data_IF_103823551322
#
_entry.id   IF_103823551322
#
_cell.length_a   1.000
_cell.length_b   1.000
_cell.length_c   1.000
_cell.angle_alpha   90.00
_cell.angle_beta   90.00
_cell.angle_gamma   90.00
#
_symmetry.space_group_name_H-M   'P 1'
#
loop_
_entity.id
_entity.type
_entity.pdbx_description
1 polymer ?
#
# COMPACT_ATOMS: atom_id res chain seq x y z
N UNK A 1 -20.45 -27.81 -19.05
CA UNK A 1 -21.67 -27.32 -18.10
C UNK A 1 -22.41 -28.03 -17.16
N UNK A 2 -22.31 -28.00 -16.03
CA UNK A 2 -22.74 -28.86 -15.24
C UNK A 2 -24.19 -28.19 -15.22
N UNK A 3 -25.36 -29.25 -15.16
CA UNK A 3 -26.84 -28.70 -15.12
C UNK A 3 -27.37 -27.91 -14.33
N UNK A 4 -26.83 -27.90 -12.90
CA UNK A 4 -26.99 -27.09 -11.97
C UNK A 4 -26.92 -25.52 -12.00
N UNK A 5 -25.31 -25.50 -13.01
CA UNK A 5 -24.87 -24.16 -12.99
C UNK A 5 -25.91 -23.62 -14.33
N UNK A 6 -26.22 -24.01 -15.30
CA UNK A 6 -26.98 -23.74 -16.17
C UNK A 6 -28.79 -22.97 -15.10
N UNK A 7 -29.36 -23.80 -14.48
CA UNK A 7 -30.34 -23.65 -13.84
C UNK A 7 -30.08 -22.48 -12.42
N UNK A 8 -28.49 -22.16 -12.34
CA UNK A 8 -28.18 -20.88 -11.22
C UNK A 8 -28.36 -19.86 -12.32
N UNK A 9 -27.76 -19.73 -13.51
CA UNK A 9 -27.52 -18.43 -14.41
C UNK A 9 -28.64 -18.16 -14.92
N UNK A 10 -29.79 -19.04 -15.73
CA UNK A 10 -31.26 -19.05 -15.32
C UNK A 10 -31.85 -18.12 -14.58
N UNK A 11 -31.69 -18.25 -13.77
CA UNK A 11 -32.75 -17.95 -12.30
C UNK A 11 -31.87 -16.56 -11.70
N UNK A 12 -30.78 -16.09 -12.25
CA UNK A 12 -29.87 -15.02 -11.39
C UNK A 12 -30.72 -13.75 -11.51
N UNK A 13 -30.72 -13.67 -12.49
CA UNK A 13 -31.59 -11.84 -13.05
C UNK A 13 -32.77 -11.82 -12.10
N UNK A 14 -33.73 -12.65 -11.50
CA UNK A 14 -34.50 -12.58 -11.03
C UNK A 14 -34.86 -12.66 -9.75
N UNK A 15 -33.66 -13.21 -8.80
CA UNK A 15 -33.32 -13.61 -8.05
C UNK A 15 -33.10 -12.02 -7.44
N UNK A 16 -34.47 -11.72 -5.88
CA UNK A 16 -33.73 -10.42 -5.27
C UNK A 16 -32.74 -10.39 -4.05
N UNK A 17 -32.04 -11.77 -3.80
CA UNK A 17 -31.42 -12.15 -3.11
C UNK A 17 -30.03 -13.14 -3.81
N UNK A 18 -29.14 -13.45 -3.46
CA UNK A 18 -28.29 -14.09 -4.18
C UNK A 18 -27.45 -14.94 -2.69
N UNK A 19 -27.38 -14.72 -1.62
CA UNK A 19 -27.30 -15.84 -0.62
C UNK A 19 -27.23 -17.15 -0.58
N UNK A 20 -28.39 -17.78 -1.14
CA UNK A 20 -28.43 -19.60 -1.59
C UNK A 20 -27.03 -19.87 -2.35
N UNK A 21 -26.80 -18.52 -3.32
CA UNK A 21 -25.82 -19.38 -4.44
C UNK A 21 -24.20 -19.05 -3.79
N UNK A 22 -24.21 -17.89 -2.81
CA UNK A 22 -23.21 -18.09 -1.85
C UNK A 22 -22.65 -18.87 -0.80
N UNK A 23 -24.08 -19.38 -0.55
CA UNK A 23 -23.33 -20.92 0.70
C UNK A 23 -23.49 -21.97 -0.58
N UNK A 24 -23.91 -21.93 -1.35
CA UNK A 24 -23.70 -23.59 -2.16
C UNK A 24 -22.18 -23.01 -2.43
N UNK A 25 -21.32 -22.10 -3.03
CA UNK A 25 -20.58 -21.84 -3.71
C UNK A 25 -19.23 -22.72 -2.15
N UNK A 26 -19.79 -21.61 -1.54
CA UNK A 26 -18.93 -21.58 0.11
C UNK A 26 -18.52 -23.43 0.34
N UNK A 27 -19.58 -23.84 0.25
CA UNK A 27 -19.61 -25.34 0.79
C UNK A 27 -19.11 -26.51 -0.07
N UNK A 28 -19.40 -26.14 -1.71
CA UNK A 28 -18.93 -27.01 -2.32
C UNK A 28 -17.46 -26.75 -2.76
N UNK A 29 -16.85 -25.61 -2.58
CA UNK A 29 -15.10 -25.39 -2.49
C UNK A 29 -14.78 -26.05 -1.13
N UNK A 30 -15.49 -25.65 0.07
CA UNK A 30 -15.00 -26.56 1.65
C UNK A 30 -14.95 -27.89 1.19
N UNK A 31 -15.99 -28.26 0.61
CA UNK A 31 -16.29 -30.03 0.63
C UNK A 31 -15.15 -30.29 -0.61
N UNK A 32 -13.91 -29.42 -1.01
CA UNK A 32 -12.81 -30.07 -2.25
C UNK A 32 -13.70 -30.00 -3.60
N UNK A 33 -14.66 -29.47 -4.19
CA UNK A 33 -15.01 -29.60 -5.14
C UNK A 33 -15.17 -28.11 -5.65
N UNK A 34 -13.51 -27.09 -5.94
CA UNK A 34 -13.76 -25.88 -6.22
C UNK A 34 -13.78 -25.57 -7.72
N UNK A 35 -14.46 -27.14 -8.67
CA UNK A 35 -14.32 -27.24 -10.21
C UNK A 35 -15.64 -26.03 -10.44
N UNK A 36 -16.63 -26.28 -9.28
CA UNK A 36 -18.09 -25.53 -9.70
C UNK A 36 -17.96 -24.03 -9.63
N UNK A 37 -17.27 -23.76 -8.19
CA UNK A 37 -16.88 -22.29 -8.01
C UNK A 37 -16.15 -21.51 -9.80
N UNK A 38 -15.20 -22.31 -9.87
CA UNK A 38 -14.10 -21.82 -11.21
C UNK A 38 -15.47 -21.55 -12.44
N UNK A 39 -16.10 -23.02 -12.92
CA UNK A 39 -16.87 -23.06 -13.28
C UNK A 39 -18.18 -22.50 -13.75
N UNK A 40 -18.93 -21.68 -12.63
CA UNK A 40 -19.88 -21.11 -12.27
C UNK A 40 -19.55 -19.47 -12.64
N UNK A 41 -18.29 -19.38 -12.37
CA UNK A 41 -17.20 -17.98 -12.73
C UNK A 41 -17.17 -18.11 -13.74
N UNK A 42 -16.52 -18.58 -14.97
CA UNK A 42 -16.63 -18.80 -15.72
C UNK A 42 -17.51 -18.71 -16.64
N UNK A 43 -18.54 -19.58 -16.24
CA UNK A 43 -20.08 -19.29 -17.43
C UNK A 43 -20.01 -17.81 -17.22
N UNK A 44 -20.35 -17.22 -16.24
CA UNK A 44 -20.84 -15.86 -15.89
C UNK A 44 -19.90 -14.72 -17.03
N UNK A 45 -18.34 -14.94 -17.11
CA UNK A 45 -17.72 -13.82 -17.93
C UNK A 45 -18.39 -14.44 -19.34
N UNK A 46 -17.78 -15.77 -19.61
CA UNK A 46 -18.67 -15.80 -21.13
C UNK A 46 -20.64 -15.50 -21.31
N UNK A 47 -21.20 -14.86 -20.58
CA UNK A 47 -22.08 -14.55 -20.99
C UNK A 47 -21.88 -12.89 -21.57
N UNK A 48 -20.45 -12.36 -20.83
CA UNK A 48 -20.51 -10.76 -21.74
C UNK A 48 -21.54 -9.47 -20.92
N UNK A 49 -20.72 -8.84 -21.57
CA UNK A 49 -21.50 -7.54 -20.52
C UNK A 49 -22.79 -6.98 -20.84
N UNK A 50 -22.78 -7.27 -21.76
CA UNK A 50 -24.54 -6.73 -22.12
C UNK A 50 -25.48 -7.83 -21.63
N UNK A 51 -25.50 -9.11 -21.12
CA UNK A 51 -26.43 -9.93 -20.63
C UNK A 51 -26.20 -10.36 -19.27
N UNK A 52 -25.16 -9.29 -18.81
CA UNK A 52 -25.08 -9.19 -17.37
C UNK A 52 -24.74 -7.89 -16.48
N UNK A 53 -25.62 -7.08 -16.99
CA UNK A 53 -26.12 -5.90 -16.24
C UNK A 53 -26.22 -6.52 -14.83
N UNK A 54 -27.18 -7.52 -14.90
CA UNK A 54 -27.73 -7.39 -13.47
C UNK A 54 -26.83 -7.76 -11.94
N UNK A 55 -26.88 -6.77 -11.11
CA UNK A 55 -25.85 -6.76 -9.85
C UNK A 55 -25.50 -8.25 -9.32
N UNK A 56 -26.67 -9.51 -9.63
CA UNK A 56 -26.54 -10.75 -9.40
C UNK A 56 -25.38 -11.34 -9.90
N UNK A 57 -24.99 -11.69 -11.10
CA UNK A 57 -23.56 -12.25 -11.72
C UNK A 57 -22.52 -11.24 -11.48
N UNK A 58 -22.37 -9.97 -10.97
CA UNK A 58 -21.30 -9.58 -10.61
C UNK A 58 -20.69 -10.25 -8.76
N UNK A 59 -22.32 -9.96 -8.13
CA UNK A 59 -22.15 -10.48 -6.45
C UNK A 59 -21.59 -12.06 -6.52
N UNK A 60 -21.98 -12.75 -6.99
CA UNK A 60 -21.96 -14.25 -7.29
C UNK A 60 -20.38 -14.61 -8.13
N UNK A 61 -20.15 -14.09 -9.28
CA UNK A 61 -18.77 -13.88 -9.47
C UNK A 61 -17.20 -13.50 -8.59
N UNK A 62 -18.03 -12.60 -7.91
CA UNK A 62 -16.94 -11.91 -6.92
C UNK A 62 -16.86 -12.77 -5.70
N UNK A 63 -17.89 -13.33 -5.26
CA UNK A 63 -18.45 -14.46 -4.35
C UNK A 63 -17.18 -15.65 -4.80
N UNK A 64 -17.80 -16.31 -5.79
CA UNK A 64 -16.70 -17.42 -6.07
C UNK A 64 -15.20 -17.26 -6.23
N UNK A 65 -14.64 -16.17 -6.64
CA UNK A 65 -13.63 -15.73 -7.02
C UNK A 65 -12.80 -15.45 -5.61
N UNK A 66 -13.70 -14.88 -4.56
CA UNK A 66 -13.54 -14.48 -3.05
C UNK A 66 -13.22 -16.01 -2.55
N UNK A 67 -14.48 -16.97 -2.73
CA UNK A 67 -14.37 -18.38 -1.89
C UNK A 67 -12.94 -19.69 -2.21
N UNK A 68 -12.57 -19.03 -3.91
CA UNK A 68 -11.36 -19.65 -4.16
C UNK A 68 -10.49 -19.40 -3.20
N UNK A 69 -9.87 -17.63 -3.53
CA UNK A 69 -8.65 -17.20 -3.03
C UNK A 69 -8.67 -17.76 -1.28
N UNK A 70 -9.82 -17.57 -0.57
CA UNK A 70 -9.75 -17.60 1.08
C UNK A 70 -10.02 -18.98 1.58
N UNK A 71 -10.49 -19.89 1.11
CA UNK A 71 -10.05 -21.40 1.13
C UNK A 71 -8.82 -22.13 0.84
N UNK A 72 -8.42 -22.27 1.98
CA UNK A 72 -7.04 -23.01 1.73
C UNK A 72 -6.83 -23.95 1.14
N UNK A 73 -5.90 -24.27 0.26
CA UNK A 73 -5.25 -25.18 -0.49
C UNK A 73 -5.18 -25.16 -2.56
N UNK A 74 -3.91 -25.59 -2.55
CA UNK A 74 -3.42 -25.96 -3.73
C UNK A 74 -4.61 -25.99 -5.23
N UNK A 75 -5.62 -26.38 -4.85
CA UNK A 75 -6.20 -26.88 -6.21
C UNK A 75 -7.31 -25.10 -5.82
N UNK A 76 -7.65 -24.47 -4.91
CA UNK A 76 -8.61 -23.56 -5.16
C UNK A 76 -7.69 -22.40 -5.43
N UNK A 77 -6.44 -22.63 -5.39
CA UNK A 77 -5.17 -21.46 -5.89
C UNK A 77 -5.38 -21.73 -7.54
N UNK A 78 -5.13 -22.89 -8.02
CA UNK A 78 -5.08 -23.30 -9.32
C UNK A 78 -6.46 -22.56 -9.93
N UNK A 79 -7.49 -23.07 -9.15
CA UNK A 79 -8.79 -22.45 -9.91
C UNK A 79 -9.30 -21.17 -9.85
N UNK A 80 -8.72 -20.39 -9.07
CA UNK A 80 -8.74 -18.98 -8.83
C UNK A 80 -7.46 -18.01 -9.82
N UNK A 81 -6.33 -18.74 -10.00
CA UNK A 81 -5.46 -18.59 -11.17
C UNK A 81 -5.79 -18.00 -12.68
N UNK A 82 -6.62 -19.44 -12.96
CA UNK A 82 -7.49 -19.41 -13.87
C UNK A 82 -8.65 -19.30 -14.53
N UNK A 83 -8.65 -18.09 -13.68
CA UNK A 83 -10.22 -16.45 -13.57
C UNK A 83 -9.51 -15.68 -13.94
N UNK A 84 -10.03 -14.68 -14.93
CA UNK A 84 -10.15 -13.09 -14.64
C UNK A 84 -10.37 -12.89 -12.94
N UNK A 85 -9.70 -11.91 -12.48
CA UNK A 85 -9.26 -10.85 -11.69
C UNK A 85 -11.19 -9.86 -11.44
N UNK A 86 -11.42 -9.76 -12.42
CA UNK A 86 -12.84 -9.38 -12.81
C UNK A 86 -13.46 -9.33 -13.77
N UNK A 87 -14.66 -9.45 -13.68
CA UNK A 87 -15.41 -9.32 -15.63
C UNK A 87 -15.17 -8.23 -16.30
N UNK A 88 -14.28 -7.17 -15.77
CA UNK A 88 -14.48 -5.49 -16.49
C UNK A 88 -12.34 -5.81 -16.82
N UNK A 89 -12.38 -6.16 -18.27
CA UNK A 89 -10.89 -5.88 -18.50
C UNK A 89 -9.92 -4.86 -18.34
N UNK A 90 -10.81 -3.66 -18.06
CA UNK A 90 -9.84 -2.50 -17.87
C UNK A 90 -9.68 -2.77 -16.60
N UNK A 91 -10.41 -2.68 -15.57
CA UNK A 91 -9.47 -2.87 -13.87
C UNK A 91 -9.07 -4.33 -13.55
N UNK A 92 -8.72 -5.31 -14.69
CA UNK A 92 -7.74 -6.43 -14.26
C UNK A 92 -5.96 -6.06 -13.64
N UNK A 93 -5.72 -5.33 -14.04
CA UNK A 93 -4.77 -4.80 -13.64
C UNK A 93 -5.01 -4.39 -11.89
N UNK A 94 -5.63 -3.24 -11.45
CA UNK A 94 -6.49 -3.73 -10.04
C UNK A 94 -6.77 -4.43 -9.41
N UNK A 95 -7.78 -5.61 -10.01
CA UNK A 95 -7.71 -6.70 -9.70
C UNK A 95 -6.47 -7.60 -9.12
N UNK A 96 -5.78 -7.99 -9.97
CA UNK A 96 -4.62 -8.59 -10.10
C UNK A 96 -4.00 -7.87 -8.24
N UNK A 97 -3.67 -6.63 -8.43
CA UNK A 97 -3.33 -6.51 -6.85
C UNK A 97 -4.03 -6.37 -6.12
N UNK A 98 -5.21 -6.65 -6.42
CA UNK A 98 -5.76 -7.10 -4.43
C UNK A 98 -5.93 -8.79 -4.56
N UNK A 99 -5.98 -9.55 -5.99
CA UNK A 99 -5.67 -10.64 -5.87
C UNK A 99 -4.50 -11.06 -4.96
N UNK A 100 -3.24 -10.27 -5.38
CA UNK A 100 -2.33 -10.82 -4.94
C UNK A 100 -2.17 -10.04 -2.71
N UNK A 101 -2.43 -9.95 -3.05
CA UNK A 101 -2.48 -9.34 -1.66
C UNK A 101 -3.47 -10.57 -0.88
N UNK A 102 -4.77 -10.57 -1.29
CA UNK A 102 -5.70 -11.60 -0.65
C UNK A 102 -5.22 -13.19 -0.48
N UNK A 103 -4.68 -13.82 -1.83
CA UNK A 103 -3.70 -15.19 -1.95
C UNK A 103 -2.68 -15.01 -0.83
N UNK A 104 -2.28 -13.89 -0.51
CA UNK A 104 -1.02 -13.98 0.18
C UNK A 104 -1.05 -14.10 1.82
N UNK A 105 -2.28 -13.71 1.84
CA UNK A 105 -2.74 -13.46 3.35
C UNK A 105 -3.50 -14.78 3.86
N UNK A 106 -4.27 -15.25 3.50
CA UNK A 106 -5.15 -16.66 3.25
C UNK A 106 -4.21 -18.11 2.87
N UNK A 107 -3.65 -18.21 2.15
CA UNK A 107 -3.18 -19.48 1.51
C UNK A 107 -1.57 -19.71 1.47
N UNK A 108 -1.57 -21.25 2.45
CA UNK A 108 -0.03 -21.44 2.42
C UNK A 108 0.97 -21.22 1.91
N UNK A 109 1.76 -21.02 2.07
CA UNK A 109 2.86 -20.12 1.19
C UNK A 109 3.76 -21.25 0.12
N UNK A 110 3.59 -22.49 0.92
CA UNK A 110 4.14 -23.57 -0.05
C UNK A 110 3.03 -23.94 -1.44
N UNK A 111 1.55 -24.05 -0.96
CA UNK A 111 0.88 -23.74 -1.87
C UNK A 111 0.78 -22.81 -2.96
N UNK A 112 1.18 -21.76 -2.52
CA UNK A 112 1.32 -20.41 -4.12
C UNK A 112 2.57 -20.46 -4.45
N UNK A 113 3.82 -21.01 -3.60
CA UNK A 113 4.79 -21.54 -4.16
C UNK A 113 4.79 -22.57 -5.42
N UNK A 114 4.16 -23.53 -5.54
CA UNK A 114 3.93 -24.46 -5.96
C UNK A 114 2.88 -24.20 -7.23
N UNK A 115 1.52 -23.46 -6.88
CA UNK A 115 0.69 -23.26 -8.00
C UNK A 115 0.95 -22.16 -8.75
N UNK A 116 1.92 -20.99 -8.29
CA UNK A 116 2.37 -20.06 -9.07
C UNK A 116 3.32 -19.78 -9.68
N UNK A 117 4.54 -20.18 -9.10
CA UNK A 117 5.67 -20.02 -9.08
C UNK A 117 6.75 -21.52 -10.01
N UNK A 118 6.09 -22.84 -9.69
CA UNK A 118 6.57 -23.80 -10.14
C UNK A 118 7.41 -24.26 -10.94
N UNK A 119 8.39 -24.12 -11.42
CA UNK A 119 9.16 -24.57 -12.93
C UNK A 119 8.16 -25.07 -14.14
N UNK A 120 8.23 -25.23 -15.14
CA UNK A 120 7.75 -25.96 -16.46
C UNK A 120 6.15 -25.86 -16.22
N UNK A 121 5.68 -24.68 -15.47
CA UNK A 121 4.02 -24.19 -15.50
C UNK A 121 4.11 -23.20 -16.65
N UNK A 122 3.94 -23.23 -17.96
CA UNK A 122 3.55 -22.43 -18.93
C UNK A 122 2.94 -21.09 -18.20
N UNK A 123 3.40 -20.16 -18.67
CA UNK A 123 2.88 -18.86 -18.31
C UNK A 123 1.62 -18.37 -18.58
N UNK A 124 0.44 -19.43 -19.28
CA UNK A 124 -0.87 -19.33 -19.48
C UNK A 124 -1.65 -19.48 -18.24
N UNK A 125 -1.14 -19.92 -16.90
CA UNK A 125 -1.62 -20.40 -15.83
C UNK A 125 -2.22 -18.86 -15.30
N UNK A 126 -0.57 -17.78 -15.14
CA UNK A 126 -1.78 -16.90 -14.05
C UNK A 126 -0.77 -15.78 -14.66
N UNK A 127 -1.33 -14.35 -14.41
CA UNK A 127 -1.17 -13.08 -15.37
C UNK A 127 0.15 -12.84 -14.57
N UNK A 128 0.96 -12.34 -15.44
CA UNK A 128 2.07 -11.66 -15.58
C UNK A 128 2.23 -10.46 -14.01
N UNK A 129 1.35 -10.09 -14.20
CA UNK A 129 1.17 -8.55 -12.77
C UNK A 129 0.54 -9.37 -11.75
N UNK A 130 -0.27 -10.05 -11.60
CA UNK A 130 -0.22 -11.01 -10.64
C UNK A 130 0.77 -11.89 -9.91
N UNK A 131 1.31 -11.99 -10.66
CA UNK A 131 2.46 -13.10 -10.28
C UNK A 131 3.87 -11.93 -9.49
N UNK A 132 3.73 -11.20 -9.97
CA UNK A 132 5.37 -9.87 -9.84
C UNK A 132 4.03 -9.29 -8.59
N UNK A 133 3.28 -9.21 -8.32
CA UNK A 133 2.65 -8.36 -7.40
C UNK A 133 2.77 -9.27 -5.98
N UNK A 134 2.60 -11.00 -6.25
CA UNK A 134 2.77 -12.24 -5.24
C UNK A 134 3.67 -12.41 -4.88
N UNK A 135 4.92 -12.06 -5.89
CA UNK A 135 5.94 -12.03 -5.05
C UNK A 135 6.57 -11.27 -4.19
N UNK A 136 6.11 -9.81 -4.38
CA UNK A 136 6.30 -8.73 -3.22
C UNK A 136 5.03 -8.77 -2.26
N UNK A 137 4.34 -9.15 -2.13
CA UNK A 137 3.53 -9.65 -1.00
C UNK A 137 4.12 -10.68 -0.09
N UNK A 138 4.71 -11.91 -0.92
CA UNK A 138 5.56 -13.15 -0.36
C UNK A 138 6.92 -12.04 0.31
N UNK A 139 7.64 -10.98 -0.24
CA UNK A 139 8.80 -10.59 0.44
C UNK A 139 8.32 -9.53 1.81
N UNK A 140 7.28 -8.74 1.70
CA UNK A 140 6.47 -8.33 3.11
C UNK A 140 6.22 -8.80 4.23
N UNK A 141 5.88 -10.60 3.89
CA UNK A 141 5.72 -11.58 4.74
C UNK A 141 6.92 -12.05 5.43
N UNK A 142 8.19 -11.56 5.15
CA UNK A 142 9.50 -11.94 5.16
C UNK A 142 9.94 -13.08 4.76
N UNK A 143 9.20 -13.70 3.40
CA UNK A 143 9.83 -14.81 2.84
C UNK A 143 10.90 -14.52 1.78
N UNK A 144 12.07 -15.18 2.43
CA UNK A 144 13.60 -15.01 0.95
C UNK A 144 12.91 -15.51 -0.22
N UNK A 145 12.32 -14.62 -1.37
CA UNK A 145 11.65 -15.60 -2.32
C UNK A 145 13.49 -15.41 -3.16
N UNK A 146 14.24 -14.54 -3.28
CA UNK A 146 15.45 -15.05 -3.94
C UNK A 146 16.47 -16.31 -3.41
N UNK A 147 16.24 -17.06 -2.44
CA UNK A 147 16.42 -17.99 -1.61
C UNK A 147 15.49 -19.26 -2.57
N UNK A 148 14.86 -18.87 -3.00
CA UNK A 148 13.74 -20.15 -3.29
C UNK A 148 14.24 -20.41 -5.22
N UNK A 149 13.86 -22.23 -4.89
CA UNK A 149 13.99 -22.12 -6.02
C UNK A 149 12.83 -21.93 -7.19
N UNK A 150 11.97 -22.12 -6.88
CA UNK A 150 10.45 -21.76 -7.32
C UNK A 150 10.68 -20.50 -8.09
N UNK A 151 10.94 -19.30 -7.26
CA UNK A 151 10.66 -17.86 -7.19
C UNK A 151 11.95 -17.45 -8.14
N UNK A 152 13.07 -17.99 -8.24
CA UNK A 152 14.45 -17.46 -8.37
C UNK A 152 14.29 -16.92 -9.95
N UNK A 153 13.93 -17.51 -10.64
CA UNK A 153 13.38 -17.67 -12.23
C UNK A 153 12.63 -16.25 -12.75
N UNK A 154 11.73 -16.25 -11.96
CA UNK A 154 10.84 -14.95 -11.63
C UNK A 154 11.35 -14.20 -11.44
N UNK A 155 11.85 -13.82 -10.44
CA UNK A 155 12.26 -12.82 -9.67
C UNK A 155 13.46 -12.14 -10.38
N UNK A 156 14.27 -12.78 -11.08
CA UNK A 156 15.44 -12.51 -12.06
C UNK A 156 14.50 -11.97 -13.44
N UNK A 157 13.83 -12.23 -13.90
CA UNK A 157 12.92 -12.01 -15.06
C UNK A 157 12.62 -10.55 -14.90
N UNK A 158 12.18 -10.72 -13.78
CA UNK A 158 11.18 -9.83 -13.03
C UNK A 158 12.24 -8.58 -12.84
N UNK A 159 13.35 -8.34 -12.34
CA UNK A 159 14.32 -7.58 -12.57
C UNK A 159 14.87 -7.30 -13.63
N UNK A 160 15.16 -8.12 -14.25
CA UNK A 160 15.94 -7.70 -15.82
C UNK A 160 14.76 -7.17 -16.90
N UNK A 161 13.54 -7.08 -16.31
CA UNK A 161 11.72 -6.53 -17.18
C UNK A 161 11.70 -4.60 -17.14
N UNK A 162 11.20 -4.49 -17.94
CA UNK A 162 10.24 -3.25 -18.07
C UNK A 162 9.39 -3.20 -16.87
N UNK A 163 9.20 -3.85 -15.64
CA UNK A 163 7.50 -4.04 -14.89
C UNK A 163 8.39 -2.95 -14.10
N UNK A 164 7.19 -2.29 -13.39
CA UNK A 164 7.57 -1.10 -12.30
C UNK A 164 7.78 -2.01 -10.58
N UNK A 165 7.52 -3.32 -10.49
CA UNK A 165 8.16 -3.48 -9.29
C UNK A 165 9.31 -4.33 -9.56
N UNK A 166 10.15 -4.11 -11.02
CA UNK A 166 11.46 -4.53 -10.85
C UNK A 166 12.09 -4.02 -10.36
N UNK A 167 12.02 -2.65 -9.59
CA UNK A 167 13.01 -1.80 -9.08
C UNK A 167 13.03 -2.25 -7.51
N UNK A 168 12.09 -2.89 -7.07
CA UNK A 168 11.58 -3.21 -5.46
C UNK A 168 12.75 -4.32 -5.16
N UNK A 169 13.54 -3.77 -4.08
CA UNK A 169 14.36 -5.61 -3.76
C UNK A 169 13.61 -6.71 -3.09
N UNK A 170 14.42 -7.91 -3.72
CA UNK A 170 13.25 -9.00 -3.35
C UNK A 170 13.59 -9.79 -2.09
N UNK A 171 14.03 -8.67 -1.01
CA UNK A 171 13.91 -8.75 0.67
C UNK A 171 13.69 -7.67 0.93
N UNK A 172 13.53 -7.78 2.07
CA UNK A 172 12.74 -6.75 3.15
C UNK A 172 13.80 -6.00 3.66
N UNK A 173 13.93 -4.79 3.54
CA UNK A 173 15.11 -3.50 3.92
C UNK A 173 14.47 -3.32 5.17
N UNK A 174 15.95 -2.73 5.30
CA UNK A 174 15.70 -2.51 7.51
C UNK A 174 14.77 -1.39 7.74
N UNK A 175 14.22 -0.51 7.29
CA UNK A 175 12.87 0.38 7.36
C UNK A 175 11.63 -0.26 7.29
N UNK A 176 11.43 -1.68 6.77
CA UNK A 176 10.30 -1.94 6.27
C UNK A 176 10.07 -3.16 7.69
N UNK A 177 11.22 -3.33 8.63
CA UNK A 177 11.00 -4.14 9.72
C UNK A 177 9.73 -3.73 10.25
N UNK A 178 9.50 -4.90 10.81
CA UNK A 178 7.66 -4.71 11.73
C UNK A 178 6.67 -3.95 10.96
N UNK A 179 6.70 -4.39 9.46
CA UNK A 179 5.70 -3.66 8.70
C UNK A 179 4.28 -4.43 9.35
N UNK A 180 3.23 -3.87 9.37
CA UNK A 180 2.12 -4.45 9.84
C UNK A 180 1.23 -4.64 8.38
N UNK A 181 1.04 -5.28 8.17
CA UNK A 181 -0.02 -5.64 6.71
C UNK A 181 -1.03 -5.40 6.89
N UNK A 182 -2.02 -4.65 5.93
CA UNK A 182 -3.63 -4.22 5.78
C UNK A 182 -3.89 -5.50 5.49
N UNK A 183 -5.34 -5.54 5.88
CA UNK A 183 -6.18 -7.18 5.94
C UNK A 183 -7.36 -6.44 4.42
N UNK A 184 -7.01 -7.30 3.70
CA UNK A 184 -7.85 -6.93 2.47
C UNK A 184 -9.25 -7.76 2.38
N UNK A 185 -10.55 -7.75 1.80
CA UNK A 185 -11.80 -7.96 1.73
C UNK A 185 -12.46 -7.44 0.70
N UNK A 186 -13.43 -8.11 0.02
CA UNK A 186 -14.70 -7.65 -0.99
C UNK A 186 -15.14 -6.32 -0.15
N UNK A 187 -14.95 -5.94 0.55
CA UNK A 187 -15.60 -4.67 1.53
C UNK A 187 -14.52 -3.48 1.49
N UNK A 188 -13.44 -3.41 0.92
CA UNK A 188 -12.02 -2.68 1.65
C UNK A 188 -11.45 -3.38 1.96
N UNK A 189 -10.36 -2.70 2.49
CA UNK A 189 -8.85 -2.72 3.39
C UNK A 189 -9.28 -2.47 4.88
N UNK A 190 -8.77 -3.02 5.56
CA UNK A 190 -8.79 -3.06 7.17
C UNK A 190 -7.42 -2.86 7.44
N UNK A 191 -6.99 -1.49 7.89
CA UNK A 191 -6.12 -1.09 8.45
C UNK A 191 -6.00 0.38 9.70
N UNK A 192 -4.77 0.49 10.25
CA UNK A 192 -4.84 1.48 10.64
C UNK A 192 -3.54 2.44 10.35
N UNK A 193 -3.44 4.03 10.30
CA UNK A 193 -2.38 4.39 10.03
C UNK A 193 -1.52 3.97 11.44
N UNK A 194 -0.30 4.17 11.27
CA UNK A 194 0.45 3.60 12.66
C UNK A 194 0.18 4.30 13.81
N UNK A 195 -0.68 5.03 14.13
CA UNK A 195 -0.83 5.91 15.15
C UNK A 195 0.26 6.00 16.36
N UNK A 196 0.27 6.87 17.49
CA UNK A 196 1.08 6.25 18.40
C UNK A 196 0.00 5.71 19.31
N UNK A 197 1.12 4.48 19.73
CA UNK A 197 0.69 3.53 20.54
C UNK A 197 1.75 4.47 21.71
N UNK A 198 0.81 4.48 23.14
CA UNK A 198 1.18 5.37 24.02
C UNK A 198 2.23 4.48 24.71
N UNK A 199 2.79 3.73 24.19
CA UNK A 199 3.89 2.68 24.93
C UNK A 199 5.26 3.05 24.21
N UNK A 200 5.67 3.97 23.66
CA UNK A 200 6.71 4.06 23.25
C UNK A 200 7.21 5.73 24.02
N UNK A 201 7.96 5.25 25.31
CA UNK A 201 8.46 6.41 25.64
C UNK A 201 8.80 7.65 25.25
N UNK A 202 8.08 8.59 25.61
CA UNK A 202 8.61 10.36 25.24
C UNK A 202 9.79 10.19 24.80
N UNK A 203 10.61 10.42 23.82
CA UNK A 203 12.09 10.54 23.96
C UNK A 203 11.99 12.05 24.96
N UNK A 204 13.00 12.32 25.47
CA UNK A 204 13.22 13.02 26.53
C UNK A 204 13.09 14.64 26.31
N UNK A 205 11.73 14.48 26.44
CA UNK A 205 10.98 15.62 26.66
C UNK A 205 11.93 17.36 26.93
N UNK A 206 12.50 17.66 25.97
CA UNK A 206 13.39 19.16 26.49
C UNK A 206 12.40 19.93 26.70
N UNK A 207 12.43 20.38 28.41
CA UNK A 207 12.36 21.50 28.60
C UNK A 207 12.29 22.44 27.99
N UNK A 208 11.01 23.34 27.91
CA UNK A 208 11.19 24.61 27.26
C UNK A 208 12.21 25.64 27.74
N UNK A 209 13.35 25.63 27.90
CA UNK A 209 14.43 26.27 28.29
C UNK A 209 15.46 27.03 26.81
N UNK A 210 15.25 27.53 26.03
CA UNK A 210 15.86 28.14 25.13
C UNK A 210 15.35 29.66 24.74
N UNK A 211 16.17 30.36 25.61
CA UNK A 211 15.63 31.91 25.25
C UNK A 211 16.14 31.89 23.73
N UNK A 212 16.25 33.26 23.09
CA UNK A 212 16.23 33.22 21.73
C UNK A 212 17.58 32.69 21.23
N UNK A 213 17.73 31.94 20.82
CA UNK A 213 19.11 31.86 19.77
C UNK A 213 19.17 32.45 18.76
N UNK A 214 20.25 32.57 18.24
CA UNK A 214 20.51 33.13 16.64
C UNK A 214 20.01 32.82 15.98
N UNK A 215 18.95 34.24 15.26
CA UNK A 215 17.55 33.94 13.96
C UNK A 215 18.54 32.61 13.17
N UNK A 216 17.48 31.63 13.12
CA UNK A 216 17.77 30.34 11.82
C UNK A 216 17.30 30.58 11.43
N UNK A 217 17.25 30.77 9.63
CA UNK A 217 16.55 30.82 8.86
C UNK A 217 16.49 29.62 7.89
N UNK A 218 15.41 29.48 7.97
CA UNK A 218 15.05 27.97 6.80
C UNK A 218 14.20 28.45 5.25
N UNK A 219 14.95 28.79 4.68
CA UNK A 219 14.57 28.98 3.18
C UNK A 219 13.46 28.21 2.66
N UNK A 220 12.60 28.44 1.71
CA UNK A 220 12.02 27.12 1.01
C UNK A 220 13.19 26.57 -0.29
N UNK A 221 13.20 25.62 -0.37
CA UNK A 221 13.98 25.25 -1.78
C UNK A 221 12.49 24.78 -3.20
N UNK A 222 12.27 25.57 -3.88
CA UNK A 222 10.79 24.77 -4.98
C UNK A 222 11.67 23.83 -5.70
N UNK A 223 11.11 22.68 -5.41
CA UNK A 223 11.46 21.42 -6.09
C UNK A 223 10.36 21.12 -6.59
N UNK A 224 9.21 21.16 -7.82
CA UNK A 224 8.12 20.44 -7.84
C UNK A 224 8.52 19.05 -8.16
N UNK A 225 9.92 18.41 -8.33
CA UNK A 225 9.70 17.05 -9.21
C UNK A 225 10.21 15.98 -7.85
N UNK A 226 11.03 17.13 -6.78
CA UNK A 226 11.16 16.07 -5.31
C UNK A 226 9.95 16.40 -4.49
N UNK A 227 8.64 17.56 -4.38
CA UNK A 227 7.71 17.40 -4.00
C UNK A 227 6.68 16.35 -4.31
N UNK A 228 6.42 16.23 -5.88
CA UNK A 228 5.80 15.22 -6.54
C UNK A 228 6.45 13.54 -5.96
N UNK A 229 7.07 13.18 -5.89
CA UNK A 229 8.33 12.15 -5.43
C UNK A 229 7.46 11.93 -3.92
N UNK A 230 7.98 12.61 -3.33
CA UNK A 230 7.38 12.84 -1.49
C UNK A 230 6.23 12.57 -1.63
N UNK A 231 5.23 13.50 -2.21
CA UNK A 231 3.51 12.59 -2.12
C UNK A 231 3.18 11.37 -2.70
N UNK A 232 3.92 10.81 -3.65
CA UNK A 232 3.85 9.52 -4.13
C UNK A 232 2.67 8.59 -3.28
N UNK A 233 3.10 8.29 -2.52
CA UNK A 233 2.27 7.31 -1.01
C UNK A 233 0.79 7.77 -0.86
N UNK A 234 0.53 8.91 -1.25
CA UNK A 234 -1.23 9.76 -0.42
C UNK A 234 -1.34 10.49 -1.78
N UNK A 235 -0.86 9.89 -3.07
CA UNK A 235 -1.79 10.88 -4.40
C UNK A 235 -2.69 10.28 -4.36
N UNK A 236 -3.08 9.49 -4.25
CA UNK A 236 -4.43 8.68 -4.63
C UNK A 236 -4.99 9.28 -3.42
N UNK A 237 -5.30 10.00 -2.53
CA UNK A 237 -6.19 10.49 -1.44
C UNK A 237 -6.57 12.35 -2.37
N UNK A 238 -5.73 12.49 -2.72
CA UNK A 238 -5.98 13.65 -3.59
C UNK A 238 -6.63 13.07 -5.02
N UNK A 239 -6.78 12.21 -5.76
CA UNK A 239 -7.30 12.01 -6.87
C UNK A 239 -8.26 11.71 -6.90
N UNK A 240 -8.72 10.40 -5.59
CA UNK A 240 -10.25 9.71 -5.49
C UNK A 240 -11.30 10.04 -3.80
N UNK A 241 -10.54 11.45 -3.39
CA UNK A 241 -10.81 11.57 -2.06
C UNK A 241 -10.44 13.40 -1.75
N UNK A 242 -11.08 13.98 -0.93
CA UNK A 242 -10.83 15.14 -0.11
C UNK A 242 -9.83 15.79 0.39
N UNK A 243 -9.12 14.73 0.11
CA UNK A 243 -7.32 14.54 0.47
C UNK A 243 -6.46 16.34 0.14
N UNK A 244 -5.78 16.47 1.41
CA UNK A 244 -4.90 17.55 1.11
C UNK A 244 -3.41 16.84 1.74
N UNK A 245 -2.42 17.95 0.26
CA UNK A 245 -1.22 17.08 0.55
C UNK A 245 -0.06 18.38 0.12
N UNK A 246 0.74 18.67 1.69
CA UNK A 246 1.81 19.25 1.09
C UNK A 246 3.03 18.60 1.57
N UNK A 247 4.40 19.29 0.65
CA UNK A 247 5.09 18.26 0.25
C UNK A 247 6.25 19.48 0.15
N UNK A 248 7.32 19.75 0.94
CA UNK A 248 8.37 21.43 0.92
C UNK A 248 9.79 20.61 1.07
N UNK A 249 10.47 21.37 0.94
CA UNK A 249 12.13 21.65 1.22
C UNK A 249 12.33 22.42 1.10
N UNK A 250 13.20 22.72 2.51
CA UNK A 250 13.35 24.00 3.31
C UNK A 250 15.34 23.37 3.44
N UNK A 251 15.89 24.81 3.43
CA UNK A 251 17.87 24.82 3.50
C UNK A 251 17.73 25.12 4.13
N UNK A 252 18.44 25.71 5.45
CA UNK A 252 19.04 26.33 6.00
C UNK A 252 20.39 26.82 5.90
N UNK A 253 21.11 28.37 6.36
CA UNK A 253 22.52 28.88 6.01
C UNK A 253 23.70 28.22 6.71
N UNK A 254 22.70 27.43 7.62
CA UNK A 254 23.94 27.21 8.97
C UNK A 254 23.22 25.61 9.35
N UNK A 255 24.16 24.42 9.45
CA UNK A 255 23.83 23.15 10.45
C UNK A 255 22.64 23.33 11.47
N UNK A 256 21.33 22.40 11.29
CA UNK A 256 20.56 22.60 11.67
C UNK A 256 20.33 21.30 13.10
N UNK A 257 19.76 21.39 13.94
CA UNK A 257 19.65 20.50 15.23
C UNK A 257 18.07 20.97 15.54
N UNK A 258 17.65 19.93 16.32
CA UNK A 258 16.86 19.50 17.26
C UNK A 258 16.27 21.11 17.38
N UNK A 259 17.24 21.90 18.33
CA UNK A 259 16.18 22.98 18.76
C UNK A 259 16.37 23.76 18.05
N UNK A 260 17.22 24.42 16.99
CA UNK A 260 16.88 24.76 15.50
C UNK A 260 15.85 24.69 14.74
N UNK A 261 15.38 23.58 14.51
CA UNK A 261 14.28 22.97 14.09
C UNK A 261 13.10 23.27 14.26
N UNK A 262 13.08 23.23 16.04
CA UNK A 262 11.77 23.50 17.22
C UNK A 262 11.91 25.01 16.91
N UNK A 263 12.27 25.79 16.82
CA UNK A 263 11.93 27.56 17.13
C UNK A 263 11.49 27.76 15.23
N UNK A 264 12.27 27.07 14.32
CA UNK A 264 12.22 27.00 13.12
C UNK A 264 10.61 26.98 12.37
N UNK A 265 10.38 25.62 12.78
CA UNK A 265 8.86 25.05 12.87
C UNK A 265 7.84 25.79 12.64
N UNK A 266 7.38 26.57 13.63
CA UNK A 266 6.39 27.45 14.06
C UNK A 266 6.31 28.83 12.93
N UNK A 267 7.13 28.78 12.31
CA UNK A 267 7.55 30.19 11.18
C UNK A 267 7.69 29.99 10.18
N UNK A 268 7.90 28.48 9.73
CA UNK A 268 7.74 27.68 8.39
C UNK A 268 6.29 28.36 7.75
N UNK A 269 6.09 28.40 6.32
CA UNK A 269 5.24 29.02 5.47
C UNK A 269 4.64 27.52 5.18
N UNK A 270 4.05 26.66 6.01
CA UNK A 270 3.40 26.00 5.94
C UNK A 270 1.95 26.30 6.32
N UNK A 271 1.17 25.66 4.91
CA UNK A 271 -0.30 25.89 5.12
C UNK A 271 -0.70 24.69 6.09
N UNK A 272 -0.21 23.54 6.42
CA UNK A 272 -0.81 22.39 7.49
C UNK A 272 -0.42 23.23 9.01
N UNK A 273 0.22 23.87 9.08
CA UNK A 273 0.51 24.94 10.42
C UNK A 273 -0.33 26.22 10.40
N UNK A 274 -0.89 26.66 9.68
CA UNK A 274 -1.56 27.89 9.51
C UNK A 274 -2.24 27.98 10.33
N UNK A 275 -2.32 29.50 11.05
CA UNK A 275 -3.32 29.77 12.02
C UNK A 275 -2.32 28.56 13.53
N UNK A 276 -1.50 27.95 13.94
CA UNK A 276 -0.86 27.48 14.49
C UNK A 276 -0.37 28.81 15.58
N UNK A 277 -1.01 28.11 16.93
CA UNK A 277 0.21 28.92 18.26
C UNK A 277 1.43 28.46 18.24
N UNK A 278 2.33 29.82 18.38
CA UNK A 278 3.58 29.64 18.32
C UNK A 278 3.88 28.49 19.46
N UNK A 279 4.54 27.51 19.42
CA UNK A 279 4.98 26.58 20.52
C UNK A 279 4.08 25.37 20.79
N UNK A 280 2.92 25.29 19.81
CA UNK A 280 1.90 24.33 19.97
C UNK A 280 2.06 23.05 18.87
N UNK A 281 3.04 23.14 18.00
CA UNK A 281 2.88 22.37 16.74
C UNK A 281 3.78 21.03 17.64
N UNK A 282 3.66 19.76 17.07
CA UNK A 282 3.81 18.28 17.80
C UNK A 282 5.17 18.24 17.39
N UNK A 283 6.38 18.06 17.87
CA UNK A 283 7.34 17.37 16.93
C UNK A 283 8.22 16.48 17.59
N UNK A 284 7.40 15.27 17.49
CA UNK A 284 8.20 14.08 17.97
C UNK A 284 9.24 13.57 17.43
N UNK A 285 9.86 12.74 18.22
CA UNK A 285 11.19 11.98 18.09
C UNK A 285 10.41 10.79 17.08
N UNK A 286 10.90 10.30 16.16
CA UNK A 286 10.58 9.49 15.13
C UNK A 286 11.77 8.30 14.11
N UNK A 287 11.59 7.43 13.48
CA UNK A 287 12.61 6.67 12.80
C UNK A 287 12.38 6.71 11.37
N UNK A 288 13.01 6.55 10.09
CA UNK A 288 12.99 5.96 8.35
C UNK A 288 12.13 4.88 8.65
N UNK A 289 11.75 4.00 9.47
CA UNK A 289 11.02 2.47 9.79
C UNK A 289 9.35 3.30 9.84
N UNK A 290 9.33 4.11 11.04
CA UNK A 290 7.99 4.68 11.45
C UNK A 290 7.47 4.95 9.83
N UNK A 291 8.18 6.04 9.72
CA UNK A 291 7.76 6.75 8.45
C UNK A 291 7.66 6.22 7.45
N UNK A 292 8.61 5.26 7.00
CA UNK A 292 7.99 4.24 5.76
C UNK A 292 7.00 3.44 6.11
N UNK A 293 6.57 2.91 7.22
CA UNK A 293 5.48 2.36 7.64
C UNK A 293 4.21 2.87 7.58
N UNK A 294 3.82 4.63 7.88
CA UNK A 294 3.14 5.17 7.81
C UNK A 294 2.59 5.64 6.01
N UNK A 295 3.62 5.78 4.95
CA UNK A 295 3.51 6.04 3.80
C UNK A 295 2.98 4.87 3.14
N UNK A 296 3.87 3.41 3.85
CA UNK A 296 2.89 2.11 3.38
C UNK A 296 1.42 1.89 3.46
N UNK A 297 0.96 2.14 4.68
CA UNK A 297 -0.17 2.03 5.09
C UNK A 297 -1.02 3.32 4.24
N UNK A 298 -1.12 4.11 4.20
CA UNK A 298 -1.01 5.14 3.34
C UNK A 298 -1.61 4.88 1.83
N UNK A 299 -0.68 4.15 1.27
CA UNK A 299 -0.35 3.59 0.02
C UNK A 299 -1.45 2.34 -0.15
N UNK A 300 -0.93 1.77 0.57
CA UNK A 300 -1.58 0.35 0.50
C UNK A 300 -3.68 0.08 0.96
N UNK A 301 -3.62 1.06 1.60
CA UNK A 301 -5.16 1.06 2.07
C UNK A 301 -5.82 2.39 0.97
N UNK A 302 -5.28 3.22 1.01
CA UNK A 302 -5.28 4.13 -0.18
C UNK A 302 -6.29 5.26 1.30
N UNK A 303 -7.35 6.08 0.90
CA UNK A 303 -7.63 7.16 1.78
C UNK A 303 -9.24 7.05 2.23
N UNK A 304 -10.18 7.82 2.57
CA UNK A 304 -10.88 7.56 3.20
C UNK A 304 -12.46 6.94 1.94
N UNK A 305 -11.90 7.85 0.50
CA UNK A 305 -13.09 6.89 -0.71
C UNK A 305 -12.12 6.02 -1.70
N UNK A 306 -11.05 5.16 -1.33
CA UNK A 306 -10.56 4.34 -2.17
C UNK A 306 -9.17 4.87 -2.49
N UNK A 307 -8.90 4.74 -3.43
CA UNK A 307 -7.06 4.61 -4.07
C UNK A 307 -6.31 3.65 -3.62
N UNK A 308 -6.41 2.46 -2.82
CA UNK A 308 -5.48 1.79 -2.42
C UNK A 308 -5.01 0.85 -3.93
N UNK A 309 -3.36 0.88 -2.99
CA UNK A 309 -2.38 0.51 -4.46
C UNK A 309 -2.39 -1.41 -3.47
N UNK A 310 -2.53 -1.27 -2.63
CA UNK A 310 -1.93 -2.97 -2.11
C UNK A 310 -0.99 -2.59 -1.74
N UNK A 311 -0.77 -4.21 -1.38
CA UNK A 311 0.43 -4.41 -0.50
C UNK A 311 1.84 -3.96 -1.43
N UNK A 312 1.78 -4.61 -2.74
CA UNK A 312 3.16 -4.73 -4.09
C UNK A 312 3.32 -3.19 -4.45
N UNK A 313 2.42 -2.49 -4.81
CA UNK A 313 2.48 -1.52 -5.35
C UNK A 313 2.42 -0.28 -4.03
N UNK A 314 2.04 -0.53 -2.50
CA UNK A 314 2.12 0.21 -2.00
C UNK A 314 3.59 0.50 -1.49
N UNK A 315 4.22 -0.61 -1.16
CA UNK A 315 5.59 -1.22 -1.35
C UNK A 315 6.44 0.33 -1.96
N UNK A 316 6.22 0.33 -3.23
CA UNK A 316 6.89 0.74 -4.14
C UNK A 316 6.45 2.24 -3.96
N UNK A 317 5.13 3.02 -3.76
CA UNK A 317 5.24 4.41 -3.27
C UNK A 317 5.19 4.40 -2.31
N UNK A 318 5.62 3.88 -1.07
CA UNK A 318 6.21 4.03 -0.19
C UNK A 318 7.89 4.83 -0.41
N UNK A 319 8.50 3.56 -1.16
CA UNK A 319 9.94 3.76 -1.17
C UNK A 319 10.26 5.15 -2.18
N UNK A 320 9.04 5.48 -3.31
CA UNK A 320 9.34 6.66 -3.81
C UNK A 320 9.08 7.69 -3.27
N UNK A 321 8.56 7.78 -2.36
CA UNK A 321 8.03 9.12 -1.26
C UNK A 321 9.62 8.81 -0.37
N UNK A 322 9.85 8.06 0.19
CA UNK A 322 11.48 7.78 0.68
C UNK A 322 12.56 8.93 -0.03
N UNK A 323 12.27 7.84 -1.39
CA UNK A 323 13.12 8.89 -2.13
C UNK A 323 13.57 9.98 -1.84
N UNK A 324 12.05 11.26 -2.05
CA UNK A 324 11.62 12.30 -2.15
C UNK A 324 12.30 13.25 -0.79
N UNK A 325 12.25 12.14 0.20
CA UNK A 325 12.46 12.49 1.62
C UNK A 325 13.77 12.95 2.09
N UNK A 326 14.47 11.44 1.92
CA UNK A 326 15.67 11.80 2.05
C UNK A 326 16.66 12.43 1.08
N UNK A 327 16.14 12.77 -0.21
CA UNK A 327 16.50 14.27 -1.68
C UNK A 327 17.38 13.27 -2.82
N UNK A 328 17.15 11.85 -2.38
CA UNK A 328 18.09 10.94 -3.49
C UNK A 328 17.55 11.11 -4.83
N UNK A 329 18.35 11.36 -6.01
CA UNK A 329 18.14 11.19 -7.27
C UNK A 329 17.26 10.25 -7.82
N UNK A 330 16.46 10.86 -8.87
CA UNK A 330 15.07 9.76 -9.19
C UNK A 330 15.92 8.58 -9.82
N UNK A 331 15.57 7.09 -9.90
CA UNK A 331 16.67 6.17 -9.81
C UNK A 331 17.37 5.50 -9.23
N UNK A 332 17.91 6.28 -8.03
CA UNK A 332 18.88 5.68 -6.70
C UNK A 332 18.19 4.17 -6.41
N UNK A 333 18.87 3.18 -6.31
CA UNK A 333 18.47 2.32 -6.08
C UNK A 333 17.83 1.82 -4.76
N UNK A 334 16.82 1.15 -4.06
CA UNK A 334 16.29 1.47 -2.62
C UNK A 334 16.51 1.29 -1.53
N UNK A 335 17.61 0.07 -1.60
CA UNK A 335 19.14 -0.48 -0.82
C UNK A 335 19.49 1.21 -0.46
N UNK A 336 19.74 2.20 -1.17
CA UNK A 336 20.75 3.40 -0.97
C UNK A 336 19.75 4.02 -0.40
N UNK A 337 18.43 4.33 -1.07
CA UNK A 337 17.26 5.29 0.03
C UNK A 337 17.05 4.48 1.30
N UNK A 338 17.25 3.50 1.67
CA UNK A 338 17.39 2.84 3.02
C UNK A 338 18.53 3.34 3.93
N UNK A 339 19.83 3.19 3.38
CA UNK A 339 20.66 3.97 3.91
C UNK A 339 20.65 4.98 4.33
N UNK A 340 20.30 5.85 2.83
CA UNK A 340 20.08 7.54 3.17
C UNK A 340 19.57 8.05 4.25
N UNK A 341 17.81 7.16 4.50
CA UNK A 341 16.71 7.04 5.47
C UNK A 341 17.11 7.03 6.69
N UNK A 342 18.16 5.70 7.02
CA UNK A 342 18.62 5.36 8.25
C UNK A 342 19.38 6.90 8.93
N UNK A 343 20.43 7.58 8.13
CA UNK A 343 21.29 8.44 8.21
C UNK A 343 20.36 9.49 8.44
N UNK A 344 19.32 9.94 7.98
CA UNK A 344 18.35 11.21 8.26
C UNK A 344 17.99 11.31 10.19
N UNK A 345 17.55 12.07 10.77
CA UNK A 345 17.23 12.54 11.46
C UNK A 345 15.14 12.68 11.55
N UNK A 346 14.65 12.08 11.78
CA UNK A 346 13.37 12.06 11.54
C UNK A 346 12.31 12.06 13.01
N UNK A 347 11.09 13.11 12.88
CA UNK A 347 10.31 13.53 13.70
C UNK A 347 9.03 13.12 12.65
N UNK A 348 8.06 13.15 13.59
CA UNK A 348 6.56 12.81 13.45
C UNK A 348 5.50 14.57 13.79
N UNK A 349 4.86 14.91 12.79
CA UNK A 349 4.60 16.66 12.91
C UNK A 349 3.28 16.53 12.82
N UNK A 350 2.76 17.40 13.87
CA UNK A 350 1.06 17.26 14.40
C UNK A 350 0.68 18.27 14.70
N UNK A 351 -0.74 19.27 14.72
CA UNK A 351 -0.90 20.35 15.08
C UNK A 351 -2.66 20.36 15.14
N UNK A 352 -3.22 20.67 16.58
CA UNK A 352 -4.44 20.86 16.17
C UNK A 352 -5.07 22.43 15.38
N UNK A 353 -5.24 22.10 13.98
CA UNK A 353 -5.42 23.16 12.76
C UNK A 353 -6.42 22.90 11.97
N UNK A 354 -7.36 23.35 11.56
CA UNK A 354 -8.11 22.97 10.54
C UNK A 354 -8.20 22.31 9.35
N UNK A 355 -6.70 22.13 9.02
CA UNK A 355 -5.89 21.39 8.12
C UNK A 355 -5.82 20.21 8.07
N UNK A 356 -5.48 19.68 9.56
CA UNK A 356 -5.59 18.23 9.91
C UNK A 356 -7.02 18.12 10.72
N UNK A 357 -7.79 16.82 9.96
CA UNK A 357 -9.04 16.78 11.03
C UNK A 357 -9.43 16.21 11.98
N UNK A 358 -7.84 15.45 12.33
CA UNK A 358 -8.11 14.48 13.93
C UNK A 358 -8.75 13.22 13.79
N UNK A 359 -8.58 13.05 11.96
CA UNK A 359 -9.19 11.73 11.73
C UNK A 359 -8.03 10.70 11.44
N UNK A 360 -8.39 9.63 10.95
CA UNK A 360 -7.39 8.34 11.11
C UNK A 360 -6.37 8.09 9.87
N UNK A 361 -6.98 9.06 8.48
CA UNK A 361 -5.98 9.55 7.92
C UNK A 361 -5.08 11.04 7.97
N UNK A 362 -4.52 11.47 9.28
CA UNK A 362 -3.90 12.48 9.12
C UNK A 362 -2.49 12.06 9.43
N UNK A 363 -1.53 12.89 8.67
CA UNK A 363 -0.04 12.22 9.36
C UNK A 363 0.72 13.77 8.91
N UNK A 364 1.70 13.74 9.47
CA UNK A 364 2.87 14.56 9.05
C UNK A 364 4.63 14.01 9.51
N UNK A 365 5.28 14.24 8.37
CA UNK A 365 6.48 13.59 8.30
C UNK A 365 7.66 14.73 8.83
N UNK A 366 8.43 14.82 9.06
CA UNK A 366 9.92 15.69 9.03
C UNK A 366 10.91 14.75 8.80
N UNK A 367 11.55 14.68 8.09
CA UNK A 367 13.39 14.64 7.39
C UNK A 367 14.30 16.09 7.78
N UNK A 368 14.99 15.87 8.65
CA UNK A 368 16.31 16.66 8.86
C UNK A 368 17.64 15.46 7.88
N UNK A 369 18.22 16.01 7.36
CA UNK A 369 18.91 15.53 5.83
C UNK A 369 20.26 15.41 6.50
N UNK A 370 21.27 14.00 6.49
CA UNK A 370 22.72 14.08 7.18
C UNK A 370 23.22 15.52 7.22
N UNK A 371 23.12 16.14 5.81
CA UNK A 371 23.74 17.28 5.69
C UNK A 371 23.71 18.35 6.76
N UNK A 372 22.45 18.02 7.51
CA UNK A 372 22.04 19.25 8.69
C UNK A 372 21.77 20.15 8.25
N UNK A 373 21.63 20.43 6.78
CA UNK A 373 20.73 21.57 5.93
C UNK A 373 19.61 21.57 5.36
N UNK A 374 19.29 20.55 5.01
CA UNK A 374 18.03 20.40 4.56
C UNK A 374 16.77 20.06 5.36
N UNK A 375 15.64 20.13 5.49
CA UNK A 375 14.77 19.64 5.71
C UNK A 375 13.75 19.19 4.72
N UNK A 376 13.25 18.02 4.37
CA UNK A 376 12.01 18.04 4.00
C UNK A 376 10.83 17.36 4.95
N UNK A 377 9.20 18.13 4.57
CA UNK A 377 8.50 18.24 5.34
C UNK A 377 7.29 17.63 4.42
N UNK A 378 6.50 16.57 4.62
CA UNK A 378 5.23 15.54 3.96
C UNK A 378 4.51 16.03 4.92
N UNK A 379 3.10 16.56 4.58
CA UNK A 379 1.46 16.46 5.82
C UNK A 379 0.61 15.91 4.39
N UNK A 380 0.04 14.90 5.24
CA UNK A 380 -1.31 14.68 4.16
C UNK A 380 -2.22 14.33 5.21
N UNK A 381 -3.88 14.93 4.58
CA UNK A 381 -5.44 14.62 5.32
C UNK A 381 -5.77 14.37 4.48
N UNK A 382 -6.82 13.59 4.88
CA UNK A 382 -8.13 13.06 3.70
C UNK A 382 -9.28 12.94 4.77
N UNK A 383 -10.27 12.89 4.45
CA UNK A 383 -11.60 12.90 5.27
C UNK A 383 -12.63 12.70 4.11
N UNK A 384 -13.85 11.71 4.86
CA UNK A 384 -15.00 11.85 4.00
C UNK A 384 -16.35 12.58 4.27
#
# INVERSE_FOLDING_TARGET
MHADIARVLDSLPNRVDVTGVHDEVERRVTAGDPDFARDLARAIVALGRTKTEAWQYEAVFSHALCALQTTPGRANIERAISLPGTRFPEAERQAARFRASVLASEQPVEDLLAAVFAPGRTTAAAPYELRACLLHELVLRGIDVSGLAETRGFAAALRSGDHPLAALPTRLLEAEEKVELPRYSTRGASHSLPCRSGTEPPGPSASPSAGPGPAFGLAELPDPAQSEAMATAVNGWREHSNGKIEARVFAGDAPCDRAHLRAAIDVLPLECLAGTRRGTVRMDASTAGRAWRMLFSAASTGGAYGGSLHGAYGRLAAWHSMTGLVGAPAGTEFEQVDESARACTWYDLGTETDWFHGVAWDFGILALRPDRHHVAVLAATDTD
#
